data_IF_945515410328
#
_entry.id   IF_945515410328
#
_cell.length_a   1.000
_cell.length_b   1.000
_cell.length_c   1.000
_cell.angle_alpha   90.00
_cell.angle_beta   90.00
_cell.angle_gamma   90.00
#
_symmetry.space_group_name_H-M   'P 1'
#
loop_
_entity.id
_entity.type
_entity.pdbx_description
1 polymer ?
#
# COMPACT_ATOMS: atom_id res chain seq x y z
N UNK A 1 -11.37 24.20 -40.59
CA UNK A 1 -11.78 24.08 -39.75
C UNK A 1 -10.25 23.43 -38.87
N UNK A 2 -9.42 23.82 -38.40
CA UNK A 2 -8.08 23.54 -37.79
C UNK A 2 -8.81 23.29 -36.51
N UNK A 3 -8.77 21.71 -36.05
CA UNK A 3 -9.24 21.35 -34.37
C UNK A 3 -7.45 21.56 -33.98
N UNK A 4 -8.29 22.11 -32.72
CA UNK A 4 -7.01 22.49 -31.87
C UNK A 4 -6.75 21.22 -30.68
N UNK A 5 -5.58 20.21 -30.89
CA UNK A 5 -5.90 19.48 -29.73
C UNK A 5 -4.78 19.79 -28.67
N UNK A 6 -5.81 19.99 -27.70
CA UNK A 6 -5.22 20.27 -26.29
C UNK A 6 -4.79 18.85 -26.01
N UNK A 7 -3.29 19.08 -25.77
CA UNK A 7 -2.36 18.32 -25.20
C UNK A 7 -2.63 18.29 -23.62
N UNK A 8 -3.13 18.09 -22.88
CA UNK A 8 -3.22 17.61 -20.97
C UNK A 8 -1.82 17.85 -21.32
N UNK A 9 -1.56 18.46 -20.29
CA UNK A 9 -0.02 17.97 -19.38
C UNK A 9 -0.09 16.94 -18.75
N UNK A 10 0.72 16.21 -18.57
CA UNK A 10 0.57 14.61 -17.70
C UNK A 10 1.61 14.87 -16.62
N UNK A 11 0.85 14.86 -15.33
CA UNK A 11 1.23 15.35 -14.10
C UNK A 11 2.09 13.98 -13.64
N UNK A 12 3.73 14.64 -14.36
CA UNK A 12 4.26 13.14 -14.37
C UNK A 12 4.89 13.28 -12.72
N UNK A 13 4.54 14.11 -11.56
CA UNK A 13 5.36 13.94 -10.41
C UNK A 13 4.01 14.35 -9.42
N UNK A 14 4.20 13.84 -8.06
CA UNK A 14 3.41 14.03 -7.41
C UNK A 14 3.52 14.71 -6.17
N UNK A 15 2.62 15.88 -5.91
CA UNK A 15 3.07 16.51 -4.57
C UNK A 15 2.77 15.61 -3.52
N UNK A 16 3.40 15.84 -2.48
CA UNK A 16 2.88 15.50 -1.00
C UNK A 16 1.71 16.78 -0.77
N UNK A 17 0.71 16.68 0.31
CA UNK A 17 -0.68 17.43 0.37
C UNK A 17 -0.23 17.46 1.67
N UNK A 18 -0.22 18.70 2.43
CA UNK A 18 -0.33 19.08 4.04
C UNK A 18 -1.62 18.10 4.70
N UNK A 19 -1.58 18.21 5.83
CA UNK A 19 -2.36 17.04 6.80
C UNK A 19 -3.12 18.25 7.27
N UNK A 20 -4.23 17.68 8.19
CA UNK A 20 -5.55 18.88 8.68
C UNK A 20 -4.78 19.62 9.89
N UNK A 21 -3.18 19.13 10.76
CA UNK A 21 -3.40 19.74 11.23
C UNK A 21 -1.54 20.87 10.78
N UNK A 22 -0.59 20.56 11.54
CA UNK A 22 0.25 21.09 11.00
C UNK A 22 1.18 20.83 9.36
N UNK A 23 1.05 22.22 9.07
CA UNK A 23 1.04 21.64 6.93
C UNK A 23 2.44 21.40 6.84
N UNK A 24 3.15 21.08 7.83
CA UNK A 24 4.50 20.64 7.76
C UNK A 24 4.68 19.16 7.64
N UNK A 25 3.48 18.49 8.27
CA UNK A 25 3.39 17.09 8.20
C UNK A 25 2.56 16.45 6.87
N UNK A 26 3.19 16.38 6.07
CA UNK A 26 2.29 16.01 4.93
C UNK A 26 2.28 14.53 4.42
N UNK A 27 1.25 14.50 3.59
CA UNK A 27 0.83 12.90 2.88
C UNK A 27 0.68 12.46 1.85
N UNK A 28 1.05 11.48 0.79
CA UNK A 28 0.44 11.25 -0.27
C UNK A 28 0.14 9.88 -0.09
N UNK A 29 -0.89 9.71 -1.09
CA UNK A 29 -1.30 8.25 -1.43
C UNK A 29 -0.39 7.18 -2.60
N UNK A 30 -0.12 6.13 -1.83
CA UNK A 30 1.29 5.48 -2.40
C UNK A 30 0.43 4.97 -3.68
N UNK A 31 1.34 4.54 -4.64
CA UNK A 31 1.27 4.11 -6.59
C UNK A 31 2.58 3.83 -6.67
N UNK A 32 2.30 2.33 -7.29
CA UNK A 32 3.99 1.60 -7.76
C UNK A 32 4.10 2.86 -8.79
N UNK A 33 3.88 3.34 -9.96
CA UNK A 33 3.64 4.22 -10.93
C UNK A 33 3.69 5.73 -10.64
N UNK A 34 4.18 6.23 -9.75
CA UNK A 34 4.46 7.78 -9.07
C UNK A 34 5.62 8.22 -9.10
N UNK A 35 6.24 9.16 -9.03
CA UNK A 35 7.37 9.62 -8.89
C UNK A 35 6.96 10.96 -7.57
N UNK A 36 7.39 10.96 -6.67
CA UNK A 36 7.30 11.56 -5.36
C UNK A 36 8.02 13.04 -5.34
N UNK A 37 7.72 14.25 -5.76
CA UNK A 37 8.46 15.44 -5.64
C UNK A 37 8.64 15.50 -3.88
N UNK A 38 10.29 15.47 -3.26
CA UNK A 38 10.54 15.12 -2.06
C UNK A 38 11.41 16.73 -1.77
N UNK A 39 10.99 17.77 -1.44
CA UNK A 39 11.59 19.45 -1.42
C UNK A 39 12.26 19.62 0.01
N UNK A 40 13.39 19.54 0.17
CA UNK A 40 14.05 19.83 1.10
C UNK A 40 15.74 21.59 1.59
N UNK A 41 15.43 22.03 2.18
CA UNK A 41 16.47 22.81 2.24
C UNK A 41 17.09 22.67 3.36
N UNK A 42 18.14 23.14 2.76
CA UNK A 42 20.25 23.20 3.87
C UNK A 42 19.85 23.38 5.16
N UNK A 43 20.31 22.77 6.37
CA UNK A 43 20.18 22.63 7.12
C UNK A 43 18.81 22.22 7.50
N UNK A 44 17.71 21.71 7.17
CA UNK A 44 17.02 21.09 7.26
C UNK A 44 16.81 19.38 7.09
N UNK A 45 15.64 18.65 7.55
CA UNK A 45 15.85 17.34 7.47
C UNK A 45 14.12 16.95 7.21
N UNK A 46 13.57 16.46 6.25
CA UNK A 46 12.45 15.45 5.94
C UNK A 46 12.86 14.05 6.29
N UNK A 47 11.55 13.58 7.48
CA UNK A 47 11.38 12.00 7.52
C UNK A 47 9.88 11.65 6.48
N UNK A 48 10.94 10.70 5.64
CA UNK A 48 10.08 9.86 5.08
C UNK A 48 9.48 8.49 6.27
N UNK A 49 8.03 8.67 5.94
CA UNK A 49 7.43 7.66 7.09
C UNK A 49 6.75 6.82 5.99
N UNK A 50 7.29 5.53 5.93
CA UNK A 50 6.77 4.36 5.50
C UNK A 50 5.12 3.36 6.27
N UNK A 51 5.01 2.39 5.32
CA UNK A 51 3.85 1.60 6.20
C UNK A 51 4.58 0.90 7.91
N UNK A 52 3.91 0.47 8.64
CA UNK A 52 4.45 0.02 10.44
C UNK A 52 5.21 -1.41 10.56
N UNK A 53 4.59 -1.87 9.23
CA UNK A 53 5.19 -3.11 8.88
C UNK A 53 5.83 -3.64 7.56
N UNK A 54 6.23 -2.58 6.88
CA UNK A 54 7.41 -2.29 6.00
C UNK A 54 8.96 -2.39 6.63
N UNK A 55 9.47 -2.89 5.55
CA UNK A 55 11.10 -2.72 6.04
C UNK A 55 11.80 -2.14 5.19
N UNK A 56 12.80 -1.60 5.48
CA UNK A 56 13.86 -0.75 4.35
C UNK A 56 14.88 -1.86 3.86
N UNK A 57 14.99 -2.12 2.58
CA UNK A 57 15.66 -3.12 2.75
C UNK A 57 17.18 -2.73 1.36
N UNK A 58 16.54 -1.65 0.88
CA UNK A 58 17.53 -1.11 -0.07
C UNK A 58 17.46 0.35 -0.18
N UNK A 59 18.52 1.55 -0.82
CA UNK A 59 18.26 2.86 -0.77
C UNK A 59 19.44 2.97 -1.57
N UNK A 60 18.83 3.50 -3.32
CA UNK A 60 19.89 4.08 -4.16
C UNK A 60 19.24 5.97 -3.94
N UNK A 61 20.55 6.16 -4.07
CA UNK A 61 20.64 7.91 -4.10
C UNK A 61 21.27 8.26 -5.51
N UNK A 62 20.53 9.25 -6.35
CA UNK A 62 21.27 9.48 -7.53
C UNK A 62 22.82 10.23 -7.30
N UNK A 63 22.62 11.59 -6.36
CA UNK A 63 24.00 12.34 -5.84
C UNK A 63 23.93 11.86 -4.46
N UNK A 64 24.78 11.47 -4.12
CA UNK A 64 25.06 11.36 -2.43
C UNK A 64 25.82 12.25 -2.10
N UNK A 65 26.43 13.09 -3.12
CA UNK A 65 27.20 14.28 -2.41
C UNK A 65 26.30 15.27 -1.62
N UNK A 66 25.28 15.55 -2.62
CA UNK A 66 24.21 16.69 -2.84
C UNK A 66 23.08 16.16 -1.84
N UNK A 67 23.12 14.91 -1.44
CA UNK A 67 21.76 14.32 -0.36
C UNK A 67 22.46 12.97 0.59
N UNK A 68 22.25 13.37 1.92
CA UNK A 68 22.67 12.63 2.80
C UNK A 68 20.89 11.71 3.12
N UNK A 69 21.15 10.38 3.03
CA UNK A 69 20.17 9.33 2.98
C UNK A 69 20.28 8.40 4.28
N UNK A 70 19.85 8.59 5.72
CA UNK A 70 20.03 7.76 6.44
C UNK A 70 18.49 6.81 6.77
N UNK A 71 18.52 5.54 6.67
CA UNK A 71 17.38 4.46 7.49
C UNK A 71 17.70 4.59 8.61
N UNK A 72 16.60 4.64 9.25
CA UNK A 72 16.20 4.18 10.94
C UNK A 72 16.62 3.12 10.89
N UNK A 73 16.81 2.32 12.35
CA UNK A 73 17.28 1.08 13.14
C UNK A 73 15.88 0.04 12.87
N UNK A 74 14.80 0.40 12.64
CA UNK A 74 13.77 -0.60 12.48
C UNK A 74 13.46 -0.63 11.00
N UNK A 75 13.95 0.25 10.04
CA UNK A 75 13.81 0.41 8.45
C UNK A 75 12.34 0.75 8.59
N UNK A 76 11.40 1.35 8.90
CA UNK A 76 10.55 2.32 8.60
C UNK A 76 9.86 3.38 8.50
N UNK A 77 11.68 4.02 8.41
CA UNK A 77 11.77 5.14 8.29
C UNK A 77 12.76 5.98 7.39
N UNK A 78 13.29 6.81 6.57
CA UNK A 78 14.40 7.58 6.07
C UNK A 78 14.52 9.02 6.56
N UNK A 79 15.67 9.07 6.48
CA UNK A 79 16.03 10.53 6.99
C UNK A 79 16.48 11.62 5.66
N UNK A 80 15.94 12.41 4.97
CA UNK A 80 15.99 13.22 3.60
C UNK A 80 16.69 14.40 3.93
N UNK A 81 18.08 14.83 3.63
CA UNK A 81 18.72 15.95 4.33
C UNK A 81 19.08 16.62 2.56
N UNK A 82 19.25 17.67 2.60
CA UNK A 82 20.03 18.35 1.42
C UNK A 82 21.22 18.47 1.84
N UNK A 83 22.11 18.58 1.84
CA UNK A 83 23.56 19.15 2.07
C UNK A 83 24.29 19.96 1.20
N UNK A 84 23.47 21.19 1.17
CA UNK A 84 24.02 22.21 0.16
C UNK A 84 23.71 23.19 -0.55
N UNK A 85 23.43 23.71 -1.56
CA UNK A 85 22.70 24.24 -2.49
C UNK A 85 22.84 23.31 -3.64
N UNK A 86 21.77 22.84 -3.64
CA UNK A 86 20.94 22.35 -4.81
C UNK A 86 21.18 21.75 -5.94
N UNK A 87 21.53 20.50 -5.58
CA UNK A 87 21.66 19.58 -6.97
C UNK A 87 20.01 18.51 -6.93
N UNK A 88 18.98 18.88 -8.11
CA UNK A 88 17.77 17.64 -8.35
C UNK A 88 18.56 16.89 -8.60
N UNK A 89 17.84 16.28 -7.71
CA UNK A 89 18.63 13.93 -7.78
C UNK A 89 16.94 13.42 -7.86
N UNK A 90 17.42 12.06 -7.34
CA UNK A 90 16.44 11.04 -7.51
C UNK A 90 16.68 10.39 -6.38
N UNK A 91 15.77 9.75 -5.94
CA UNK A 91 15.64 8.78 -4.93
C UNK A 91 15.14 7.55 -4.86
N UNK A 92 15.38 6.02 -5.11
CA UNK A 92 14.93 4.96 -4.55
C UNK A 92 14.80 4.24 -3.63
N UNK A 93 13.92 3.62 -3.11
CA UNK A 93 13.55 3.05 -1.91
C UNK A 93 13.09 1.73 -2.24
N UNK A 94 13.38 0.79 -1.80
CA UNK A 94 13.07 -0.97 -1.76
C UNK A 94 12.48 -1.24 -0.33
N UNK A 95 11.33 -1.25 -0.39
CA UNK A 95 11.66 -2.21 0.91
C UNK A 95 10.81 -3.88 0.75
N UNK A 96 10.72 -4.39 1.48
CA UNK A 96 9.89 -5.89 1.92
C UNK A 96 8.98 -6.25 0.87
N UNK A 97 8.00 -4.87 0.68
CA UNK A 97 6.47 -4.86 0.17
C UNK A 97 6.39 -4.06 -1.03
N UNK A 98 7.45 -2.99 -1.22
CA UNK A 98 6.95 -1.84 -2.07
C UNK A 98 8.59 -1.23 -2.63
N UNK A 99 8.68 -0.71 -3.84
CA UNK A 99 9.20 0.05 -4.38
C UNK A 99 9.22 1.62 -4.16
N UNK A 100 9.72 2.82 -4.02
CA UNK A 100 8.85 4.10 -4.04
C UNK A 100 10.42 4.98 -4.49
N UNK A 101 9.74 5.72 -5.74
CA UNK A 101 10.68 6.53 -6.08
C UNK A 101 10.19 8.20 -6.23
N UNK A 102 11.34 8.92 -5.77
CA UNK A 102 11.28 10.20 -4.96
C UNK A 102 12.36 10.98 -6.44
N UNK A 103 11.87 12.18 -6.39
CA UNK A 103 12.51 13.35 -7.40
C UNK A 103 12.45 14.33 -5.73
N UNK A 104 14.27 14.49 -5.52
CA UNK A 104 14.79 15.10 -4.40
C UNK A 104 14.90 16.73 -4.90
N UNK A 105 14.43 17.82 -5.03
CA UNK A 105 14.47 19.29 -5.24
C UNK A 105 14.95 19.64 -4.16
N UNK A 106 16.20 20.49 -4.35
CA UNK A 106 16.37 21.37 -3.09
C UNK A 106 16.24 22.96 -2.57
N UNK A 107 15.11 23.58 -2.13
CA UNK A 107 15.40 24.52 -1.40
C UNK A 107 16.48 25.48 -0.85
N UNK A 108 16.39 26.93 -1.97
CA UNK A 108 17.23 27.86 -1.25
C UNK A 108 16.91 28.57 -0.18
N UNK A 109 16.04 28.33 1.20
CA UNK A 109 15.18 28.35 2.29
C UNK A 109 13.94 27.86 2.76
N UNK A 110 14.37 27.44 3.54
CA UNK A 110 13.09 27.30 4.71
C UNK A 110 11.76 27.82 3.83
N UNK A 111 10.35 27.08 3.50
CA UNK A 111 9.69 27.94 3.10
C UNK A 111 8.42 27.27 4.19
N UNK A 112 7.48 27.99 4.77
CA UNK A 112 6.54 28.12 5.55
C UNK A 112 5.79 26.70 5.68
N UNK A 113 5.46 26.04 4.70
CA UNK A 113 5.00 24.24 4.21
C UNK A 113 5.76 23.57 3.22
N UNK A 114 7.42 23.84 3.89
CA UNK A 114 8.30 22.91 3.38
C UNK A 114 7.39 21.77 3.79
N UNK A 115 7.89 20.28 3.46
CA UNK A 115 7.47 19.48 4.53
C UNK A 115 9.02 18.99 5.43
N UNK A 116 8.19 18.60 7.00
CA UNK A 116 9.29 18.00 7.85
C UNK A 116 9.04 16.28 7.86
N UNK A 117 7.81 16.20 7.85
CA UNK A 117 7.51 14.15 7.52
C UNK A 117 6.55 14.41 6.49
N UNK A 118 6.87 13.26 5.44
CA UNK A 118 5.99 12.61 4.61
C UNK A 118 5.68 11.37 4.78
N UNK A 119 4.29 11.27 4.80
CA UNK A 119 3.45 10.21 5.15
C UNK A 119 3.44 8.89 3.90
N UNK A 120 3.27 8.53 4.16
CA UNK A 120 2.41 7.61 2.38
C UNK A 120 1.47 6.96 3.28
N UNK A 121 0.25 7.33 2.59
CA UNK A 121 -1.23 6.50 2.86
C UNK A 121 -1.20 5.84 2.04
N UNK A 122 -1.53 4.57 2.07
CA UNK A 122 -1.90 3.12 1.43
C UNK A 122 -3.17 3.42 1.07
N UNK A 123 -3.59 2.97 -0.21
CA UNK A 123 -5.20 2.67 -0.72
C UNK A 123 -5.62 1.84 -0.04
N UNK A 124 -6.20 1.31 1.09
CA UNK A 124 -6.79 0.12 1.66
C UNK A 124 -7.43 -0.44 0.31
N UNK A 125 -7.11 -1.72 0.26
CA UNK A 125 -7.41 -2.16 -1.31
C UNK A 125 -8.86 -1.74 -1.35
N UNK A 126 -9.77 -0.75 -1.76
CA UNK A 126 -11.11 -0.81 -2.02
C UNK A 126 -11.43 -1.38 -1.99
N UNK A 127 -12.03 -1.32 -0.61
CA UNK A 127 -12.88 -2.31 -0.08
C UNK A 127 -14.13 -2.12 -1.58
N UNK A 128 -14.21 -3.07 -2.03
CA UNK A 128 -14.83 -3.50 -3.10
C UNK A 128 -16.26 -2.47 -2.85
N UNK A 129 -16.79 -1.45 -3.62
CA UNK A 129 -17.78 -0.14 -2.63
C UNK A 129 -19.22 -1.45 -3.08
N UNK A 130 -18.96 -2.07 -2.39
CA UNK A 130 -20.69 -2.23 -2.24
C UNK A 130 -21.53 -1.28 -1.99
N UNK A 131 -21.87 -0.88 -3.14
CA UNK A 131 -22.93 0.25 -2.94
C UNK A 131 -23.35 0.17 -1.68
N UNK A 132 -23.14 0.79 -0.76
CA UNK A 132 -24.31 0.65 0.38
C UNK A 132 -25.79 1.20 -0.10
N UNK A 133 -26.36 0.14 -0.43
CA UNK A 133 -27.48 0.40 -0.47
C UNK A 133 -28.47 -0.40 0.79
N UNK A 134 -28.71 0.67 1.53
CA UNK A 134 -29.58 0.87 2.68
C UNK A 134 -28.53 -0.66 3.82
N UNK A 135 -28.86 0.37 5.15
CA UNK A 135 -27.77 -0.24 6.16
C UNK A 135 -28.73 -1.41 6.57
N UNK A 136 -28.24 -2.28 5.91
CA UNK A 136 -28.59 -3.91 5.68
C UNK A 136 -26.93 -4.57 7.19
N UNK A 137 -27.82 -4.72 8.71
CA UNK A 137 -26.91 -4.80 9.67
C UNK A 137 -25.66 -6.27 8.64
N UNK A 138 -24.24 -6.43 8.80
CA UNK A 138 -23.34 -7.05 8.52
C UNK A 138 -23.68 -8.43 8.63
N UNK A 139 -23.86 -9.93 8.26
CA UNK A 139 -24.41 -10.87 7.70
C UNK A 139 -23.18 -11.31 7.65
N UNK A 140 -22.59 -12.54 8.82
CA UNK A 140 -21.82 -13.74 8.64
C UNK A 140 -22.06 -14.22 7.43
N UNK A 141 -20.83 -15.10 7.08
CA UNK A 141 -20.90 -15.63 5.72
C UNK A 141 -20.28 -17.00 5.94
N UNK A 142 -20.29 -17.77 5.57
CA UNK A 142 -19.89 -19.36 5.16
C UNK A 142 -18.91 -19.55 4.06
N UNK A 143 -17.75 -20.23 3.87
CA UNK A 143 -17.40 -20.63 1.93
C UNK A 143 -17.15 -22.10 1.86
N UNK A 144 -17.47 -22.13 0.91
CA UNK A 144 -17.62 -23.42 0.20
C UNK A 144 -16.09 -23.46 -0.54
N UNK A 145 -15.63 -24.43 -0.15
CA UNK A 145 -14.09 -25.02 -0.73
C UNK A 145 -13.78 -25.56 -1.85
N UNK A 146 -12.86 -25.50 -2.92
CA UNK A 146 -12.69 -26.48 -4.12
C UNK A 146 -11.17 -26.15 -4.82
N UNK A 147 -10.90 -27.24 -5.41
CA UNK A 147 -9.57 -27.24 -5.67
C UNK A 147 -8.59 -28.16 -4.61
N UNK A 148 -7.53 -27.92 -5.05
CA UNK A 148 -6.18 -28.95 -4.36
C UNK A 148 -6.62 -28.80 -2.67
N UNK A 149 -6.73 -30.15 -1.83
CA UNK A 149 -6.80 -29.70 -0.73
C UNK A 149 -6.20 -29.61 0.56
N UNK A 150 -4.84 -29.79 -0.20
CA UNK A 150 -3.14 -29.16 0.38
C UNK A 150 -3.08 -27.41 0.51
N UNK A 151 -4.08 -26.99 -0.44
CA UNK A 151 -3.87 -25.25 -0.50
C UNK A 151 -5.18 -24.95 0.63
N UNK A 152 -6.17 -25.34 0.82
CA UNK A 152 -7.78 -24.86 1.11
C UNK A 152 -6.80 -24.61 2.85
N UNK A 153 -7.79 -23.88 3.38
CA UNK A 153 -7.63 -23.19 4.57
C UNK A 153 -8.60 -24.54 5.96
N UNK A 154 -8.01 -24.68 6.81
CA UNK A 154 -8.37 -25.34 7.71
C UNK A 154 -10.02 -24.66 7.95
N UNK A 155 -9.74 -23.65 8.42
CA UNK A 155 -10.61 -22.68 8.64
C UNK A 155 -10.94 -21.47 8.07
N UNK A 156 -12.45 -21.16 6.86
CA UNK A 156 -12.55 -20.11 7.02
C UNK A 156 -14.21 -19.55 6.85
N UNK A 157 -14.24 -17.84 7.61
CA UNK A 157 -15.33 -17.63 8.05
C UNK A 157 -15.49 -16.15 7.61
N UNK A 158 -16.53 -15.33 8.05
CA UNK A 158 -16.77 -14.16 7.89
C UNK A 158 -17.47 -13.58 8.89
N UNK A 159 -17.63 -11.97 9.70
CA UNK A 159 -18.50 -11.77 10.20
C UNK A 159 -19.03 -10.79 9.51
N UNK A 160 -18.93 -10.26 8.43
CA UNK A 160 -19.60 -9.57 7.32
C UNK A 160 -18.66 -8.16 6.97
N UNK A 161 -17.66 -8.22 7.61
CA UNK A 161 -16.66 -6.90 8.03
C UNK A 161 -15.57 -7.55 7.22
N UNK A 162 -14.93 -8.33 7.87
CA UNK A 162 -13.58 -9.38 7.91
C UNK A 162 -13.79 -10.46 7.23
N UNK A 163 -12.88 -10.72 6.60
CA UNK A 163 -12.69 -12.87 6.30
C UNK A 163 -11.25 -12.49 6.71
N UNK A 164 -11.60 -14.19 7.85
CA UNK A 164 -10.71 -15.14 9.12
C UNK A 164 -10.15 -16.27 7.95
N UNK A 165 -9.32 -16.45 7.80
CA UNK A 165 -8.53 -17.84 7.78
C UNK A 165 -7.74 -18.25 8.29
N UNK A 166 -7.62 -19.79 8.54
CA UNK A 166 -6.63 -20.54 9.64
C UNK A 166 -6.13 -21.75 8.40
N UNK A 167 -4.48 -21.84 8.93
CA UNK A 167 -4.06 -22.89 8.02
C UNK A 167 -3.38 -24.15 9.51
N UNK A 168 -2.93 -25.13 8.91
CA UNK A 168 -2.21 -25.79 10.12
C UNK A 168 -0.97 -25.53 10.36
N UNK A 169 0.03 -25.66 11.21
CA UNK A 169 1.13 -25.04 11.42
C UNK A 169 1.99 -25.68 10.83
N UNK A 170 1.94 -26.54 9.97
CA UNK A 170 2.77 -27.51 9.21
C UNK A 170 2.34 -27.34 7.81
N UNK A 171 1.61 -26.21 7.26
CA UNK A 171 0.97 -26.11 6.36
C UNK A 171 1.61 -24.66 5.38
N UNK A 172 2.48 -25.07 4.34
CA UNK A 172 2.72 -23.72 3.76
C UNK A 172 1.30 -22.71 3.15
N UNK A 173 1.35 -21.84 3.83
CA UNK A 173 0.80 -20.55 3.19
C UNK A 173 0.72 -20.05 1.82
N UNK A 174 -0.45 -20.10 1.10
CA UNK A 174 -0.83 -19.87 -0.15
C UNK A 174 -0.43 -18.23 -0.35
N UNK A 175 -0.44 -17.90 -1.92
CA UNK A 175 -0.65 -16.72 -1.98
C UNK A 175 -2.27 -16.58 -1.91
N UNK A 176 -2.73 -15.67 -1.87
CA UNK A 176 -4.25 -14.97 -1.95
C UNK A 176 -4.42 -14.18 -2.49
N UNK A 177 -5.44 -14.82 -3.48
CA UNK A 177 -6.13 -13.60 -4.72
C UNK A 177 -7.41 -13.48 -4.49
N UNK A 178 -7.94 -12.49 -4.08
CA UNK A 178 -9.63 -11.79 -4.61
C UNK A 178 -10.23 -11.84 -5.87
N UNK A 179 -11.31 -12.40 -6.31
CA UNK A 179 -11.81 -12.03 -7.71
C UNK A 179 -12.54 -11.39 -7.61
N UNK A 180 -12.92 -10.02 -8.20
CA UNK A 180 -13.83 -8.72 -8.00
C UNK A 180 -15.13 -9.84 -9.38
N UNK A 181 -15.90 -8.52 -8.98
CA UNK A 181 -16.90 -9.37 -10.21
C UNK A 181 -16.96 -9.14 -11.65
N UNK A 182 -15.54 -8.37 -12.01
CA UNK A 182 -15.18 -8.38 -13.33
C UNK A 182 -14.58 -9.35 -13.88
N UNK A 183 -14.28 -10.90 -12.76
CA UNK A 183 -13.41 -11.13 -13.08
C UNK A 183 -11.86 -11.54 -13.01
N UNK A 184 -11.08 -10.64 -12.26
CA UNK A 184 -10.08 -9.90 -12.17
C UNK A 184 -9.51 -10.38 -10.90
N UNK A 185 -8.01 -10.84 -10.62
CA UNK A 185 -7.31 -11.38 -9.60
C UNK A 185 -6.83 -10.18 -9.11
N UNK A 186 -7.02 -10.12 -7.89
CA UNK A 186 -6.00 -9.04 -7.08
C UNK A 186 -5.74 -9.70 -5.97
N UNK A 187 -3.93 -9.28 -5.67
CA UNK A 187 -3.37 -10.18 -4.24
C UNK A 187 -3.88 -9.70 -3.00
N UNK A 188 -3.93 -10.36 -2.39
CA UNK A 188 -4.99 -9.81 -0.75
C UNK A 188 -3.95 -9.60 -0.23
N UNK A 189 -3.98 -8.23 0.80
CA UNK A 189 -3.09 -7.97 1.67
C UNK A 189 -4.16 -8.33 3.02
N UNK A 190 -3.37 -8.59 3.76
CA UNK A 190 -3.80 -9.08 5.03
C UNK A 190 -2.54 -9.58 6.40
N UNK A 191 -3.08 -9.41 7.68
CA UNK A 191 -2.17 -9.65 8.56
C UNK A 191 -2.65 -11.38 9.58
N UNK A 192 -1.82 -11.56 10.31
CA UNK A 192 -1.96 -12.63 10.81
C UNK A 192 -2.43 -12.12 12.27
N UNK A 193 -3.57 -12.32 12.79
CA UNK A 193 -3.81 -12.27 14.50
C UNK A 193 -4.39 -13.40 15.16
N UNK A 194 -3.82 -13.67 16.32
CA UNK A 194 -3.80 -14.80 17.25
C UNK A 194 -4.14 -16.31 16.01
N UNK A 195 -2.82 -16.18 15.15
CA UNK A 195 -3.06 -17.64 14.56
C UNK A 195 -4.29 -17.38 13.14
N UNK A 196 -4.64 -16.53 13.19
CA UNK A 196 -5.50 -16.81 11.82
C UNK A 196 -5.27 -15.26 11.02
N UNK A 197 -5.38 -15.71 9.65
CA UNK A 197 -5.37 -14.57 8.25
C UNK A 197 -6.09 -14.03 8.58
N UNK A 198 -6.06 -12.50 8.51
CA UNK A 198 -7.40 -11.51 8.75
C UNK A 198 -6.91 -10.44 7.31
N UNK A 199 -8.54 -10.49 6.70
CA UNK A 199 -8.64 -9.64 5.39
C UNK A 199 -9.52 -8.66 5.86
N UNK A 200 -9.03 -7.53 5.46
CA UNK A 200 -10.01 -6.15 6.15
C UNK A 200 -11.17 -6.13 4.95
N UNK A 201 -11.64 -7.11 4.48
CA UNK A 201 -12.83 -7.04 4.03
C UNK A 201 -13.51 -8.34 3.61
N UNK A 202 -14.95 -8.61 3.35
CA UNK A 202 -16.00 -9.45 2.87
C UNK A 202 -15.05 -10.09 1.62
N UNK A 203 -14.57 -11.29 0.91
CA UNK A 203 -14.27 -11.36 -0.25
C UNK A 203 -15.61 -12.78 -0.54
N UNK A 204 -15.96 -12.29 -1.88
CA UNK A 204 -16.62 -13.13 -2.38
C UNK A 204 -16.27 -14.61 -2.70
N UNK A 205 -15.51 -14.24 -3.93
CA UNK A 205 -14.25 -15.78 -4.45
C UNK A 205 -13.20 -15.26 -3.54
N UNK A 206 -12.13 -16.07 -3.41
CA UNK A 206 -10.43 -16.35 -3.10
C UNK A 206 -10.29 -17.46 -3.42
N UNK A 207 -8.83 -17.26 -4.07
CA UNK A 207 -7.88 -18.04 -4.96
C UNK A 207 -6.70 -18.41 -4.16
N UNK A 208 -6.64 -19.61 -3.71
CA UNK A 208 -5.20 -19.95 -3.18
C UNK A 208 -4.33 -20.40 -3.90
N UNK A 209 -3.15 -20.12 -4.02
CA UNK A 209 -2.03 -20.22 -4.86
C UNK A 209 -0.84 -21.10 -4.49
N UNK A 210 0.31 -22.16 -4.66
CA UNK A 210 1.36 -22.30 -4.62
C UNK A 210 1.71 -22.82 -5.88
N UNK A 211 2.90 -21.77 -6.75
CA UNK A 211 3.52 -22.67 -8.11
C UNK A 211 2.18 -22.96 -9.13
N UNK A 212 2.18 -23.96 -9.87
CA UNK A 212 0.53 -24.37 -10.71
C UNK A 212 -0.73 -25.38 -9.60
N UNK A 213 -0.40 -25.34 -8.73
CA UNK A 213 -1.81 -25.83 -7.90
C UNK A 213 -2.78 -24.98 -7.38
N UNK A 214 -3.56 -24.70 -7.48
CA UNK A 214 -4.75 -24.02 -6.99
C UNK A 214 -5.70 -24.47 -6.13
N UNK A 215 -6.55 -23.72 -4.98
CA UNK A 215 -7.52 -23.72 -4.87
C UNK A 215 -8.64 -22.45 -4.12
N UNK A 216 -9.58 -22.66 -4.21
CA UNK A 216 -10.74 -21.78 -4.40
C UNK A 216 -11.62 -21.57 -3.29
N UNK A 217 -12.28 -20.70 -2.87
CA UNK A 217 -13.19 -21.13 -1.82
C UNK A 217 -14.62 -19.34 -2.45
N UNK A 218 -15.40 -19.35 -2.46
CA UNK A 218 -16.58 -19.06 -2.39
C UNK A 218 -17.77 -18.84 -1.34
N UNK A 219 -17.90 -17.73 -1.36
CA UNK A 219 -18.76 -16.62 0.06
C UNK A 219 -20.48 -17.70 -0.24
N UNK A 220 -21.08 -18.15 1.36
CA UNK A 220 -22.25 -18.05 1.00
C UNK A 220 -22.74 -17.85 1.90
N UNK A 221 -23.67 -17.10 1.69
CA UNK A 221 -24.33 -16.01 3.02
C UNK A 221 -25.45 -17.00 3.73
N UNK A 222 -25.40 -16.34 4.83
CA UNK A 222 -25.88 -17.39 5.67
C UNK A 222 -27.32 -17.11 5.97
N UNK A 223 -27.97 -17.58 5.70
CA UNK A 223 -29.71 -17.14 5.57
C UNK A 223 -30.12 -16.86 7.04
N UNK A 224 -30.03 -15.83 7.21
CA UNK A 224 -31.54 -15.66 8.70
C UNK A 224 -32.53 -16.94 9.13
N UNK A 225 -32.04 -17.04 9.77
CA UNK A 225 -33.39 -17.72 10.78
C UNK A 225 -34.47 -17.48 11.20
#
# INVERSE_FOLDING_TARGET
MTGLLLVTPAAAQVRPEPGPGDPRIQSVLYDPNQVVQLQAAAGYQVTVEFAPDERIENVAVGDSGAWQITPNKRGDRLFVKAVGQGVTSNLTVVTDARTYIFELSPLFGPLPNMAYVLRFRYATPAAVTVVANDAATPTPGRYKLNGDKALRPSAIDDDGVHTYLAWGADQTLPAIFAIDSEGRESLVNGMVRDGRFVIDAVANHLVFRIDRRTAGATRVPQKRR
#
